data_IF_809592548714
#
_entry.id   IF_809592548714
#
_cell.length_a   1.000
_cell.length_b   1.000
_cell.length_c   1.000
_cell.angle_alpha   90.00
_cell.angle_beta   90.00
_cell.angle_gamma   90.00
#
_symmetry.space_group_name_H-M   'P 1'
#
loop_
_entity.id
_entity.type
_entity.pdbx_description
1 polymer ?
#
# COMPACT_ATOMS: atom_id res chain seq x y z
N UNK A 1 2.03 -2.64 0.28
CA UNK A 1 3.15 -2.42 0.06
C UNK A 1 3.52 -1.57 2.09
N UNK A 2 4.72 -1.72 2.65
CA UNK A 2 5.20 -1.55 3.76
C UNK A 2 6.43 -1.07 3.95
N UNK A 3 6.38 0.19 4.69
CA UNK A 3 7.81 0.53 4.41
C UNK A 3 7.96 1.08 5.69
N UNK A 4 9.00 0.60 6.69
CA UNK A 4 9.18 0.37 7.89
C UNK A 4 10.31 1.22 8.50
N UNK A 5 10.56 2.53 7.74
CA UNK A 5 11.53 3.40 7.90
C UNK A 5 10.66 4.83 9.12
N UNK A 6 12.03 5.14 9.78
CA UNK A 6 10.91 6.70 10.44
C UNK A 6 9.57 6.10 10.73
N UNK A 7 8.68 7.18 10.59
CA UNK A 7 6.94 6.40 10.60
C UNK A 7 6.30 5.69 10.07
N UNK A 8 7.26 5.10 9.20
CA UNK A 8 6.85 4.02 8.06
C UNK A 8 5.46 4.57 7.28
N UNK A 9 5.53 3.61 6.48
CA UNK A 9 4.12 3.78 6.00
C UNK A 9 3.29 2.32 5.04
N UNK A 10 1.99 2.24 4.97
CA UNK A 10 1.19 1.62 4.42
C UNK A 10 0.64 1.64 3.49
N UNK A 11 0.94 1.50 2.01
CA UNK A 11 -0.07 1.49 1.11
C UNK A 11 -0.61 -0.39 0.33
N UNK A 12 -1.58 -0.09 -0.26
CA UNK A 12 -2.39 -1.10 -1.36
C UNK A 12 -2.28 -0.91 -2.75
N UNK A 13 -2.19 -1.86 -3.12
CA UNK A 13 -2.27 -1.98 -4.62
C UNK A 13 -3.46 -2.94 -5.00
N UNK A 14 -4.24 -3.07 -5.82
CA UNK A 14 -5.55 -3.97 -6.25
C UNK A 14 -5.12 -4.30 -7.90
N UNK A 15 -5.68 -5.10 -8.00
CA UNK A 15 -5.61 -5.86 -9.89
C UNK A 15 -4.11 -5.90 -10.34
N UNK A 16 -4.40 -5.66 -11.65
CA UNK A 16 -3.09 -5.88 -12.16
C UNK A 16 -2.92 -5.30 -13.92
N UNK A 17 -2.26 -4.55 -14.43
CA UNK A 17 -2.33 -3.78 -16.05
C UNK A 17 -3.44 -3.18 -16.07
N UNK A 18 -4.56 -2.64 -16.75
CA UNK A 18 -5.76 -1.37 -16.99
C UNK A 18 -6.33 -1.39 -15.57
N UNK A 19 -6.20 -2.43 -14.71
CA UNK A 19 -7.21 -2.61 -13.92
C UNK A 19 -7.03 -2.20 -12.64
N UNK A 20 -5.38 -2.17 -12.40
CA UNK A 20 -4.60 -1.41 -11.28
C UNK A 20 -5.28 -0.45 -10.77
N UNK A 21 -5.16 -0.29 -9.27
CA UNK A 21 -5.50 0.43 -8.64
C UNK A 21 -5.06 0.71 -7.27
N UNK A 22 -4.17 2.20 -6.97
CA UNK A 22 -3.25 2.61 -6.12
C UNK A 22 -4.13 2.90 -5.00
N UNK A 23 -3.87 2.54 -3.74
CA UNK A 23 -4.57 3.20 -2.63
C UNK A 23 -3.52 3.72 -1.60
N UNK A 24 -3.62 4.86 -1.14
CA UNK A 24 -2.15 5.72 -0.69
C UNK A 24 -2.37 6.29 0.70
N UNK A 25 -3.11 5.94 1.95
CA UNK A 25 -3.75 6.42 2.33
C UNK A 25 -3.00 7.31 3.74
N UNK A 26 -2.87 8.40 3.49
CA UNK A 26 -2.30 9.49 4.66
C UNK A 26 -0.83 9.16 4.11
N UNK A 27 -0.50 8.98 2.64
CA UNK A 27 0.62 8.71 2.02
C UNK A 27 0.72 10.39 0.98
N UNK A 28 1.70 11.08 0.96
CA UNK A 28 2.15 11.92 0.39
C UNK A 28 2.85 11.67 -1.23
N UNK A 29 2.67 10.46 -2.03
CA UNK A 29 2.66 10.03 -3.21
C UNK A 29 1.68 10.92 -3.88
N UNK A 30 2.25 11.86 -5.18
CA UNK A 30 0.78 12.57 -6.29
C UNK A 30 0.95 12.10 -7.10
N UNK A 31 1.57 10.78 -7.64
CA UNK A 31 0.91 9.92 -9.05
C UNK A 31 2.09 11.25 -10.27
N UNK A 32 3.46 11.70 -9.97
CA UNK A 32 3.67 12.49 -11.35
C UNK A 32 5.46 12.21 -10.59
N UNK A 33 5.99 11.62 -11.63
CA UNK A 33 7.37 11.35 -11.56
C UNK A 33 7.78 13.18 -11.93
N UNK A 34 9.24 13.40 -11.64
CA UNK A 34 10.13 14.38 -12.00
C UNK A 34 9.44 15.83 -12.53
N UNK A 35 8.74 16.17 -11.76
CA UNK A 35 8.04 17.36 -11.54
C UNK A 35 7.48 18.12 -12.63
N UNK A 36 6.70 17.12 -13.67
CA UNK A 36 6.03 17.24 -14.55
C UNK A 36 4.33 16.75 -14.08
N UNK A 37 3.45 17.09 -14.00
CA UNK A 37 2.00 16.46 -13.83
C UNK A 37 1.70 17.53 -15.04
N UNK A 38 1.33 16.61 -16.37
CA UNK A 38 1.13 17.41 -17.58
C UNK A 38 0.34 18.26 -17.70
N UNK A 39 0.12 19.42 -17.75
CA UNK A 39 -1.07 20.14 -17.86
C UNK A 39 -1.62 20.75 -16.55
N UNK A 40 -1.21 21.18 -15.45
CA UNK A 40 -1.50 22.38 -14.63
C UNK A 40 -2.46 22.22 -13.95
N UNK A 41 -2.55 20.78 -13.56
CA UNK A 41 -3.46 20.43 -11.92
C UNK A 41 -2.49 19.74 -11.42
N UNK A 42 -1.68 20.39 -10.71
CA UNK A 42 -1.37 19.78 -9.09
C UNK A 42 -2.40 19.73 -8.72
N UNK A 43 -3.08 18.63 -8.70
CA UNK A 43 -4.09 18.02 -7.77
C UNK A 43 -3.45 17.47 -6.85
N UNK A 44 -3.70 18.71 -6.05
CA UNK A 44 -3.33 18.61 -3.99
C UNK A 44 -4.22 17.27 -3.53
N UNK A 45 -4.06 16.19 -4.05
CA UNK A 45 -4.06 15.12 -3.87
C UNK A 45 -3.42 14.47 -2.33
N UNK A 46 -4.58 14.73 -1.16
CA UNK A 46 -3.96 14.97 -0.11
C UNK A 46 -3.84 13.88 0.61
N UNK A 47 -2.93 13.33 1.82
CA UNK A 47 -3.11 12.72 2.89
C UNK A 47 -4.10 11.74 2.71
N UNK A 48 -4.46 10.42 2.06
CA UNK A 48 -5.94 9.73 1.49
C UNK A 48 -5.98 9.37 0.07
N UNK A 49 -5.36 9.82 -0.75
CA UNK A 49 -6.20 9.67 -2.03
C UNK A 49 -5.75 7.91 -2.48
N UNK A 50 -6.33 8.12 -3.62
CA UNK A 50 -5.94 6.54 -4.32
C UNK A 50 -5.82 7.07 -6.09
N UNK A 51 -5.68 6.03 -7.12
CA UNK A 51 -5.13 6.16 -8.03
C UNK A 51 -5.23 5.26 -8.94
N UNK A 52 -6.22 5.46 -10.41
CA UNK A 52 -6.55 4.83 -11.01
C UNK A 52 -5.54 4.10 -12.10
N UNK A 53 -5.37 3.14 -12.89
CA UNK A 53 -4.49 3.06 -14.24
C UNK A 53 -4.94 4.30 -15.24
N UNK A 54 -4.19 5.06 -15.81
CA UNK A 54 -2.80 5.41 -16.25
C UNK A 54 -2.65 6.72 -14.73
N UNK A 55 -3.02 6.61 -13.89
CA UNK A 55 -2.96 7.59 -12.91
C UNK A 55 -1.31 7.90 -12.11
N UNK A 56 -1.22 6.35 -11.96
CA UNK A 56 -0.04 5.87 -11.32
C UNK A 56 0.90 4.93 -12.16
N UNK A 57 2.28 5.18 -11.71
CA UNK A 57 3.03 4.08 -12.18
C UNK A 57 3.89 3.18 -10.99
N UNK A 58 3.99 1.81 -11.18
CA UNK A 58 4.40 1.26 -9.82
C UNK A 58 5.50 1.44 -9.19
N UNK A 59 6.81 1.63 -10.32
CA UNK A 59 8.35 1.53 -10.01
C UNK A 59 8.36 2.96 -9.69
N UNK A 60 7.79 4.05 -9.71
CA UNK A 60 7.68 5.36 -9.84
C UNK A 60 6.89 5.41 -8.04
N UNK A 61 6.24 4.87 -7.78
CA UNK A 61 5.17 4.79 -6.31
C UNK A 61 6.57 3.91 -4.96
N UNK A 62 7.28 2.95 -6.23
CA UNK A 62 8.14 1.94 -4.87
C UNK A 62 9.32 2.74 -4.90
N UNK A 63 9.41 3.78 -6.04
CA UNK A 63 10.71 4.63 -5.83
C UNK A 63 11.32 6.02 -4.84
N UNK A 64 9.86 6.37 -5.03
CA UNK A 64 9.00 7.52 -4.03
C UNK A 64 9.57 6.98 -2.15
N UNK A 65 8.83 5.85 -2.22
CA UNK A 65 9.05 5.37 -0.63
C UNK A 65 10.31 5.02 -0.31
N UNK A 66 11.39 4.48 -1.76
CA UNK A 66 12.57 4.04 -1.21
C UNK A 66 13.29 5.34 -1.26
N UNK A 67 13.48 6.30 -1.63
CA UNK A 67 14.08 7.52 -0.72
C UNK A 67 14.04 7.67 0.47
N UNK A 68 13.22 7.21 1.41
CA UNK A 68 12.90 7.12 2.85
C UNK A 68 14.09 6.26 3.23
N UNK A 69 14.36 5.10 2.28
CA UNK A 69 14.78 4.00 2.85
C UNK A 69 14.79 2.83 2.33
N UNK A 70 15.62 1.64 2.76
CA UNK A 70 15.31 0.26 1.63
C UNK A 70 14.64 -0.94 2.51
N UNK A 71 14.15 -0.55 3.88
CA UNK A 71 13.27 -1.41 4.72
C UNK A 71 11.72 -1.67 4.11
N UNK A 72 11.51 -1.63 2.80
CA UNK A 72 10.29 -1.94 2.17
C UNK A 72 10.18 -3.45 2.28
N UNK A 73 8.71 -3.63 2.39
CA UNK A 73 8.15 -5.13 2.61
C UNK A 73 6.95 -4.99 1.19
N UNK A 74 6.88 -5.89 0.24
CA UNK A 74 5.88 -6.22 -0.60
C UNK A 74 5.37 -7.62 -0.37
N UNK A 75 4.22 -7.60 0.08
CA UNK A 75 3.36 -8.93 0.91
C UNK A 75 2.25 -8.94 0.01
N UNK A 76 1.86 -9.72 -1.23
CA UNK A 76 1.14 -10.12 -1.97
C UNK A 76 -0.11 -11.18 -1.78
N UNK A 77 -0.81 -10.96 -1.54
CA UNK A 77 -2.30 -12.01 -1.68
C UNK A 77 -3.00 -12.12 -3.63
N UNK A 78 -3.36 -13.92 -3.48
CA UNK A 78 -4.17 -13.59 -4.17
C UNK A 78 -5.59 -13.45 -4.06
N UNK A 79 -6.68 -13.28 -4.24
CA UNK A 79 -7.77 -13.48 -3.62
C UNK A 79 -8.90 -13.40 -4.78
N UNK A 80 -10.32 -13.80 -4.55
CA UNK A 80 -11.33 -13.98 -5.16
C UNK A 80 -11.24 -12.60 -6.27
N UNK A 81 -12.11 -12.76 -7.22
CA UNK A 81 -12.52 -11.00 -7.54
C UNK A 81 -13.46 -10.66 -7.20
N UNK A 82 -14.32 -10.87 -6.37
CA UNK A 82 -15.88 -10.32 -5.83
C UNK A 82 -14.99 -9.38 -4.32
N UNK A 83 -13.98 -10.28 -3.86
CA UNK A 83 -13.21 -9.75 -2.91
C UNK A 83 -12.32 -8.41 -3.79
N UNK A 84 -11.65 -8.68 -4.16
CA UNK A 84 -10.90 -7.15 -4.50
C UNK A 84 -11.56 -6.11 -4.93
N UNK A 85 -13.01 -6.40 -5.59
CA UNK A 85 -14.12 -5.39 -5.99
C UNK A 85 -14.44 -4.72 -5.11
N UNK A 86 -14.93 -5.59 -3.61
CA UNK A 86 -15.19 -4.81 -2.53
C UNK A 86 -14.12 -4.31 -1.72
N UNK A 87 -13.09 -4.19 -1.94
CA UNK A 87 -11.71 -3.52 -1.10
C UNK A 87 -11.81 -2.35 -2.12
N UNK A 88 -12.05 -2.36 -3.43
CA UNK A 88 -11.96 -1.25 -4.36
C UNK A 88 -12.87 -0.14 -3.94
N UNK A 89 -14.24 -0.44 -3.40
CA UNK A 89 -15.60 -0.21 -3.62
C UNK A 89 -14.95 0.56 -2.32
N UNK A 90 -14.51 -0.15 -0.76
CA UNK A 90 -14.37 -0.05 0.65
C UNK A 90 -13.61 1.60 0.18
N UNK A 91 -12.58 1.47 -0.82
CA UNK A 91 -11.83 2.57 -0.54
C UNK A 91 -12.64 3.73 -1.13
N UNK A 92 -13.36 3.51 -2.29
CA UNK A 92 -14.20 4.56 -3.15
C UNK A 92 -15.06 5.19 -1.85
N UNK A 93 -15.68 4.16 -0.90
CA UNK A 93 -16.75 4.92 -0.41
C UNK A 93 -16.32 5.96 0.71
N UNK A 94 -14.96 5.61 1.51
CA UNK A 94 -14.51 6.41 2.41
C UNK A 94 -13.13 6.82 2.34
N UNK A 95 -12.44 7.22 0.87
CA UNK A 95 -11.24 7.68 1.08
C UNK A 95 -10.80 9.30 1.63
N UNK A 96 -12.13 10.15 2.01
CA UNK A 96 -11.96 11.23 2.77
C UNK A 96 -11.22 11.01 4.32
N UNK A 97 -10.97 9.77 4.86
CA UNK A 97 -10.85 9.57 6.07
C UNK A 97 -9.61 9.12 6.65
N UNK A 98 -8.46 9.59 5.79
CA UNK A 98 -6.62 9.12 6.15
C UNK A 98 -6.29 10.40 6.92
N UNK A 99 -6.09 10.55 8.41
CA UNK A 99 -5.30 11.22 8.79
C UNK A 99 -4.12 11.12 8.88
N UNK A 100 -3.13 11.78 9.17
CA UNK A 100 -1.39 11.61 9.43
C UNK A 100 -1.68 10.37 10.71
N UNK A 101 -1.09 9.74 10.53
CA UNK A 101 -0.35 8.20 10.82
C UNK A 101 -1.74 7.48 10.89
N UNK A 102 -2.66 7.38 10.03
CA UNK A 102 -3.87 6.74 10.07
C UNK A 102 -3.56 5.36 8.70
N UNK A 103 -2.69 5.30 7.99
CA UNK A 103 -2.03 4.45 6.65
C UNK A 103 -2.56 3.27 6.81
N UNK A 104 -1.52 2.46 8.12
CA UNK A 104 -1.81 0.70 7.95
C UNK A 104 -2.94 0.68 8.37
N UNK A 105 -3.77 1.77 9.76
CA UNK A 105 -4.91 1.29 10.25
C UNK A 105 -6.12 1.42 9.16
N UNK A 106 -5.85 2.35 7.60
CA UNK A 106 -6.81 2.42 6.70
C UNK A 106 -6.22 0.89 5.99
N UNK A 107 -5.80 0.86 5.20
CA UNK A 107 -5.17 -0.31 5.01
C UNK A 107 -5.67 -1.79 5.80
N UNK A 108 -5.53 -2.30 6.89
CA UNK A 108 -6.47 -2.78 7.84
C UNK A 108 -7.88 -3.01 7.52
N UNK A 109 -8.15 -1.86 7.42
CA UNK A 109 -9.69 -2.08 7.65
C UNK A 109 -10.63 -2.26 6.28
N UNK A 110 -9.30 -2.13 5.19
CA UNK A 110 -9.87 -1.74 4.01
C UNK A 110 -9.87 -3.92 3.60
N UNK A 111 -8.75 -4.27 4.07
CA UNK A 111 -8.58 -5.64 4.03
C UNK A 111 -9.36 -6.49 4.83
N UNK A 112 -9.43 -6.29 6.29
CA UNK A 112 -10.47 -6.72 7.20
C UNK A 112 -12.01 -6.47 6.08
N UNK A 113 -12.46 -5.50 5.86
CA UNK A 113 -14.12 -5.12 5.62
C UNK A 113 -14.43 -6.33 4.19
N UNK A 114 -13.34 -6.37 3.84
CA UNK A 114 -13.37 -7.23 1.96
C UNK A 114 -13.49 -8.73 2.69
N UNK A 115 -13.16 -9.12 3.76
CA UNK A 115 -13.97 -10.34 4.45
C UNK A 115 -12.46 -11.72 4.39
N UNK A 116 -12.86 -12.67 3.54
CA UNK A 116 -12.61 -13.72 3.17
C UNK A 116 -10.83 -14.15 4.45
N UNK A 117 -9.84 -14.24 3.41
CA UNK A 117 -8.57 -14.29 4.26
C UNK A 117 -8.45 -13.38 5.14
N UNK A 118 -8.77 -12.08 5.13
CA UNK A 118 -8.40 -10.67 5.91
C UNK A 118 -9.46 -10.98 6.89
N UNK A 119 -10.68 -11.53 7.19
CA UNK A 119 -11.97 -11.37 8.09
C UNK A 119 -11.15 -11.62 9.25
N UNK A 120 -9.95 -11.92 9.76
CA UNK A 120 -9.34 -12.12 11.51
C UNK A 120 -8.43 -10.87 11.82
N UNK A 121 -7.91 -9.80 10.80
CA UNK A 121 -7.04 -8.69 11.07
C UNK A 121 -8.73 -8.01 12.09
N UNK A 122 -7.98 -7.51 13.05
CA UNK A 122 -8.54 -7.12 14.47
C UNK A 122 -8.88 -5.74 13.98
N UNK A 123 -10.12 -5.20 14.63
CA UNK A 123 -10.41 -3.73 14.54
C UNK A 123 -9.77 -2.99 15.75
N UNK A 124 -8.27 -2.39 15.46
CA UNK A 124 -7.64 -1.46 16.29
C UNK A 124 -6.58 -0.96 15.31
N UNK A 125 -6.29 -0.04 16.08
CA UNK A 125 -4.77 0.78 15.56
C UNK A 125 -3.87 0.23 14.91
N UNK A 126 -3.07 0.73 13.57
CA UNK A 126 -1.78 0.12 13.34
C UNK A 126 -1.21 0.75 13.10
N UNK A 127 -0.11 0.50 13.65
CA UNK A 127 1.32 1.01 12.66
C UNK A 127 1.85 0.38 11.72
N UNK A 128 2.49 0.79 10.68
CA UNK A 128 3.18 -0.08 9.46
C UNK A 128 3.65 -1.34 10.23
N UNK A 129 4.52 -1.77 11.01
CA UNK A 129 5.33 -3.14 11.82
C UNK A 129 4.45 -3.70 11.79
N UNK A 130 2.99 -2.98 12.61
CA UNK A 130 2.21 -4.45 13.30
C UNK A 130 1.50 -4.92 12.52
N UNK A 131 0.92 -3.45 11.22
CA UNK A 131 0.34 -4.70 10.01
C UNK A 131 1.25 -5.59 9.58
N UNK A 132 2.40 -5.77 9.05
CA UNK A 132 3.44 -6.29 8.77
C UNK A 132 3.18 -7.64 8.79
N UNK A 133 3.69 -7.45 10.46
CA UNK A 133 3.31 -8.99 11.39
C UNK A 133 1.91 -9.61 10.98
N UNK A 134 1.13 -9.09 10.98
CA UNK A 134 -0.57 -9.47 10.85
C UNK A 134 -0.39 -10.04 9.61
N UNK A 135 0.28 -9.61 8.48
CA UNK A 135 -0.09 -10.09 6.93
C UNK A 135 0.80 -11.48 6.81
N UNK A 136 1.83 -10.65 7.18
CA UNK A 136 2.92 -12.08 7.41
C UNK A 136 2.35 -13.52 8.00
N UNK A 137 2.04 -13.54 9.36
CA UNK A 137 1.00 -14.04 9.64
C UNK A 137 -0.25 -14.76 9.25
N UNK A 138 -0.79 -14.29 8.52
CA UNK A 138 -1.81 -14.47 7.35
C UNK A 138 -1.01 -15.55 6.27
N UNK A 139 -0.41 -15.33 5.82
CA UNK A 139 0.29 -15.85 4.51
C UNK A 139 1.11 -17.34 5.39
N UNK A 140 1.62 -17.01 6.01
CA UNK A 140 2.10 -18.48 6.85
C UNK A 140 1.23 -19.13 7.25
N UNK A 141 -0.11 -18.86 7.91
CA UNK A 141 -0.81 -19.87 8.31
C UNK A 141 -1.57 -20.59 7.32
N UNK A 142 -1.55 -20.23 5.91
CA UNK A 142 -2.22 -20.22 4.47
C UNK A 142 -1.19 -21.44 4.17
N UNK A 143 0.14 -21.73 4.44
CA UNK A 143 0.98 -22.54 3.24
C UNK A 143 1.49 -21.76 2.45
N UNK A 144 1.04 -20.49 2.21
CA UNK A 144 1.87 -20.08 0.97
C UNK A 144 2.47 -19.23 1.82
N UNK A 145 4.01 -19.73 0.91
CA UNK A 145 4.90 -19.28 0.76
C UNK A 145 5.50 -17.96 0.73
N UNK A 146 5.36 -16.30 1.53
CA UNK A 146 5.52 -15.36 1.24
C UNK A 146 6.54 -15.41 -0.13
N UNK A 147 6.05 -14.30 -0.92
CA UNK A 147 6.83 -14.24 -1.76
C UNK A 147 6.92 -12.60 -1.40
N UNK A 148 8.13 -12.82 -0.50
CA UNK A 148 8.49 -11.02 -0.12
C UNK A 148 9.45 -11.00 -0.58
N UNK A 149 9.33 -9.58 -1.78
CA UNK A 149 10.69 -9.51 -2.51
C UNK A 149 11.04 -8.11 -1.21
N UNK A 150 11.93 -8.83 -0.66
CA UNK A 150 12.85 -8.17 0.24
C UNK A 150 14.42 -7.83 -0.60
N UNK A 151 13.74 -6.04 -0.81
CA UNK A 151 14.97 -5.56 -2.15
C UNK A 151 15.99 -5.38 -0.79
N UNK A 152 16.94 -6.53 -0.73
CA UNK A 152 17.87 -6.53 0.03
C UNK A 152 18.90 -5.57 -0.57
N UNK A 153 19.79 -4.63 0.54
CA UNK A 153 20.67 -3.58 -0.12
C UNK A 153 21.42 -3.90 -1.09
N UNK A 154 21.65 -3.50 -2.74
CA UNK A 154 22.96 -3.75 -3.10
C UNK A 154 24.09 -3.71 -2.14
N UNK A 155 25.09 -4.73 -1.86
CA UNK A 155 26.22 -4.68 -1.13
C UNK A 155 26.62 -2.91 -0.98
N UNK A 156 26.98 -2.62 -0.12
CA UNK A 156 28.06 -0.81 0.42
C UNK A 156 29.41 -1.71 0.69
N UNK A 157 30.37 -1.89 -0.64
CA UNK A 157 31.50 -1.92 -0.02
C UNK A 157 31.83 -1.33 0.96
N UNK A 158 32.15 -1.20 1.79
CA UNK A 158 32.99 -0.46 2.57
C UNK A 158 34.10 0.08 1.77
N UNK A 159 34.08 1.55 1.73
CA UNK A 159 34.88 2.27 1.38
C UNK A 159 34.22 4.35 1.86
#
# INVERSE_FOLDING_TARGET
MINNVFIGHAGLILGEGEDAFLYDPAGTYEGCEEKECRGSVQSFRGSGDFFEYPEFDWDSYLKFYLDDGEDIVLIEFIVPRSQMEHMRDNVLYYSDTADNFYCASNVARVLRESGGVFNNIPDEFFAPWGLKKHLLNIQSQKGVVPHVFITMPPHRPFQ
#
